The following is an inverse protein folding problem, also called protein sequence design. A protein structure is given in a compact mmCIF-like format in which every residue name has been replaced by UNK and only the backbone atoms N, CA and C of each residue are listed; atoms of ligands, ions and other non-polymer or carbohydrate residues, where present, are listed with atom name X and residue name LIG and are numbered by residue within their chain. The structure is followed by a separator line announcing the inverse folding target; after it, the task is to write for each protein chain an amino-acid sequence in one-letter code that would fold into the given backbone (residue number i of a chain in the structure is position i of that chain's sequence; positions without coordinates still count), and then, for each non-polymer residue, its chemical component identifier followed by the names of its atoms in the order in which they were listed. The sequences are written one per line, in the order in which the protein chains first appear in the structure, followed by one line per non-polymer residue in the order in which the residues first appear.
data_IF_907678112662
#
_entry.id   IF_907678112662
#
_cell.length_a   1.000
_cell.length_b   1.000
_cell.length_c   1.000
_cell.angle_alpha   90.00
_cell.angle_beta   90.00
_cell.angle_gamma   90.00
#
_symmetry.space_group_name_H-M   'P 1'
#
loop_
_entity.id
_entity.type
_entity.pdbx_description
1 polymer ?
#
# COMPACT_ATOMS: atom_id res chain seq x y z
N UNK A 1 66.74 7.17 30.32
CA UNK A 1 65.57 6.57 29.57
C UNK A 1 64.22 6.59 29.90
N UNK A 2 64.13 7.70 28.69
CA UNK A 2 62.42 8.24 28.71
C UNK A 2 61.63 7.19 27.82
N UNK A 3 60.14 6.86 28.87
CA UNK A 3 59.65 6.15 27.90
C UNK A 3 58.56 6.85 27.20
N UNK A 4 58.68 6.90 26.43
CA UNK A 4 57.33 7.29 25.23
C UNK A 4 56.34 6.70 25.44
N UNK A 5 54.81 7.03 25.97
CA UNK A 5 53.90 6.49 26.22
C UNK A 5 53.23 7.14 24.75
N UNK A 6 52.87 5.83 23.85
CA UNK A 6 51.91 6.02 23.00
C UNK A 6 50.14 6.10 23.47
N UNK A 7 49.45 7.24 23.38
CA UNK A 7 48.43 7.37 23.02
C UNK A 7 47.64 7.39 22.28
N UNK A 8 46.65 6.13 22.44
CA UNK A 8 45.66 5.45 20.72
C UNK A 8 44.40 5.87 21.10
N UNK A 9 44.42 6.70 20.49
CA UNK A 9 43.32 7.87 20.03
C UNK A 9 42.00 7.02 19.16
N UNK A 10 41.19 6.51 20.02
CA UNK A 10 40.48 5.09 19.53
C UNK A 10 39.15 6.20 19.02
N UNK A 11 38.97 6.54 17.70
CA UNK A 11 38.18 6.88 16.77
C UNK A 11 36.83 5.95 16.58
N UNK A 12 35.72 6.38 18.02
CA UNK A 12 34.63 5.93 17.66
C UNK A 12 33.40 6.87 16.60
N UNK A 13 33.26 5.53 15.48
CA UNK A 13 32.17 5.99 14.32
C UNK A 13 31.01 5.78 14.50
N UNK A 14 30.65 6.75 15.00
CA UNK A 14 29.14 6.93 15.17
C UNK A 14 28.38 6.77 14.12
N UNK A 15 27.83 5.43 13.71
CA UNK A 15 27.04 5.43 12.65
C UNK A 15 25.79 6.01 13.08
N UNK A 16 25.39 7.26 12.70
CA UNK A 16 24.12 8.05 12.84
C UNK A 16 23.12 7.43 11.76
N UNK A 17 22.01 6.58 12.01
CA UNK A 17 21.27 5.75 11.10
C UNK A 17 20.69 7.07 10.70
N UNK A 18 20.93 7.73 9.16
CA UNK A 18 20.03 8.40 8.31
C UNK A 18 19.10 8.16 8.22
N UNK A 19 17.83 8.64 9.13
CA UNK A 19 16.26 8.71 9.25
C UNK A 19 15.65 9.04 7.63
N UNK A 20 15.15 8.41 7.10
CA UNK A 20 15.18 8.58 5.86
C UNK A 20 14.19 9.62 5.87
N UNK A 21 14.35 10.82 5.35
CA UNK A 21 13.49 12.23 5.31
C UNK A 21 11.73 11.76 4.79
N UNK A 22 11.08 12.63 5.48
CA UNK A 22 9.58 12.86 4.87
C UNK A 22 9.32 12.99 3.43
N UNK A 23 8.48 12.47 2.67
CA UNK A 23 8.25 12.98 1.22
C UNK A 23 6.81 14.01 1.47
N UNK A 24 7.17 14.98 0.93
CA UNK A 24 5.94 15.89 0.88
C UNK A 24 5.96 16.36 -0.52
N UNK A 25 4.74 15.91 -1.22
CA UNK A 25 4.23 16.79 -2.82
C UNK A 25 3.29 16.37 -2.91
N UNK A 26 2.76 17.26 -4.45
CA UNK A 26 1.71 16.33 -4.72
C UNK A 26 2.11 15.19 -5.39
N UNK A 27 1.13 13.83 -5.51
CA UNK A 27 1.51 12.67 -5.19
C UNK A 27 0.65 12.67 -7.29
N UNK A 28 1.06 11.58 -8.15
CA UNK A 28 0.23 10.90 -9.06
C UNK A 28 0.06 9.67 -8.35
N UNK A 29 -1.42 9.18 -8.68
CA UNK A 29 -1.36 8.06 -8.53
C UNK A 29 -0.96 6.63 -9.67
N UNK A 30 -0.74 5.79 -9.08
CA UNK A 30 -0.36 4.69 -10.38
C UNK A 30 -1.02 3.63 -10.27
N UNK A 31 -1.27 3.13 -9.25
CA UNK A 31 -2.66 2.16 -9.03
C UNK A 31 -3.33 2.01 -7.42
N UNK A 32 -4.09 1.37 -6.74
CA UNK A 32 -4.62 1.88 -5.61
C UNK A 32 -4.05 1.57 -4.48
N UNK A 33 -3.04 1.49 -4.22
CA UNK A 33 -1.84 1.29 -3.26
C UNK A 33 -0.44 2.35 -3.42
N UNK A 34 -0.21 2.30 -4.43
CA UNK A 34 1.20 2.74 -5.04
C UNK A 34 1.14 5.17 -5.79
N UNK A 35 1.76 5.18 -5.18
CA UNK A 35 1.70 6.97 -5.66
C UNK A 35 3.16 7.22 -5.97
N UNK A 36 3.29 8.15 -7.10
CA UNK A 36 4.86 8.49 -7.15
C UNK A 36 4.87 10.05 -6.81
N UNK A 37 5.73 10.71 -5.99
CA UNK A 37 5.90 11.54 -5.46
C UNK A 37 7.57 11.83 -6.02
N UNK A 38 7.67 13.36 -6.35
CA UNK A 38 8.83 13.73 -7.37
C UNK A 38 10.03 12.61 -8.14
N UNK A 39 9.06 11.88 -8.76
CA UNK A 39 9.59 10.65 -9.63
C UNK A 39 9.90 9.47 -8.46
N UNK A 40 9.77 9.61 -7.08
CA UNK A 40 9.92 8.28 -6.33
C UNK A 40 8.45 7.06 -6.33
N UNK A 41 8.43 6.40 -6.37
CA UNK A 41 7.59 5.16 -6.28
C UNK A 41 7.26 5.00 -5.14
N UNK A 42 6.47 5.05 -4.56
CA UNK A 42 5.96 4.93 -2.94
C UNK A 42 4.81 4.25 -2.31
N UNK A 43 5.26 2.77 -1.91
CA UNK A 43 3.94 1.71 -1.76
C UNK A 43 3.46 2.10 -0.89
N UNK A 44 2.11 1.82 -0.48
CA UNK A 44 1.11 2.72 0.46
C UNK A 44 1.67 1.38 1.83
N UNK A 45 1.87 1.55 3.39
CA UNK A 45 2.26 0.55 4.00
C UNK A 45 1.27 -0.47 4.55
N UNK A 46 1.12 -1.58 4.65
CA UNK A 46 0.38 -2.36 5.67
C UNK A 46 -1.62 -3.03 4.72
N UNK A 47 -0.98 -2.50 3.77
CA UNK A 47 -2.65 -2.48 2.69
C UNK A 47 -2.36 -3.01 1.48
N UNK A 48 -3.23 -3.73 1.05
CA UNK A 48 -3.01 -4.47 -0.45
C UNK A 48 -4.49 -4.05 -1.72
N UNK A 49 -3.96 -3.56 -2.52
CA UNK A 49 -5.67 -3.18 -3.11
C UNK A 49 -5.49 -3.75 -4.58
N UNK A 50 -6.65 -3.99 -4.77
CA UNK A 50 -6.76 -5.06 -6.68
C UNK A 50 -5.99 -4.12 -7.28
N UNK A 51 -5.33 -4.86 -7.77
CA UNK A 51 -4.45 -4.56 -9.11
C UNK A 51 -5.46 -3.75 -10.00
N UNK A 52 -4.75 -3.46 -10.98
CA UNK A 52 -5.49 -2.10 -12.20
C UNK A 52 -6.18 -2.90 -13.18
N UNK A 53 -5.65 -3.82 -13.39
CA UNK A 53 -6.31 -4.82 -14.63
C UNK A 53 -7.54 -5.63 -13.63
N UNK A 54 -7.47 -6.07 -12.31
CA UNK A 54 -8.40 -6.61 -11.56
C UNK A 54 -9.75 -6.53 -11.64
N UNK A 55 -10.83 -7.34 -11.65
CA UNK A 55 -11.92 -7.38 -11.54
C UNK A 55 -12.75 -7.89 -10.75
N UNK A 56 -13.58 -7.12 -10.17
CA UNK A 56 -14.86 -7.74 -8.63
C UNK A 56 -16.57 -7.45 -9.60
N UNK A 57 -16.95 -8.49 -8.62
CA UNK A 57 -18.10 -8.26 -9.15
C UNK A 57 -18.80 -7.15 -8.07
N UNK A 58 -20.18 -6.62 -8.47
CA UNK A 58 -20.91 -5.99 -7.96
C UNK A 58 -22.04 -6.58 -7.09
N UNK A 59 -22.60 -5.62 -6.07
CA UNK A 59 -24.14 -6.46 -5.35
C UNK A 59 -25.18 -6.59 -6.46
N UNK A 60 -24.85 -6.35 -8.04
CA UNK A 60 -26.01 -6.51 -9.34
C UNK A 60 -25.06 -7.90 -9.74
N UNK A 61 -24.33 -8.61 -9.41
CA UNK A 61 -23.40 -9.55 -10.14
C UNK A 61 -22.59 -9.24 -11.16
N UNK A 62 -22.55 -7.95 -11.59
CA UNK A 62 -21.78 -6.93 -12.65
C UNK A 62 -20.35 -6.98 -12.58
N UNK A 63 -19.58 -7.21 -13.42
CA UNK A 63 -17.95 -7.25 -13.19
C UNK A 63 -17.73 -5.83 -13.42
N UNK A 64 -16.80 -5.45 -12.58
CA UNK A 64 -16.16 -4.20 -12.92
C UNK A 64 -14.79 -4.16 -12.64
N UNK A 65 -14.07 -2.81 -13.60
CA UNK A 65 -12.93 -2.35 -12.81
C UNK A 65 -11.73 -2.14 -11.38
N UNK A 66 -12.15 -2.78 -10.29
CA UNK A 66 -12.25 -2.54 -9.02
C UNK A 66 -11.13 -1.73 -8.93
N UNK A 67 -9.83 -2.65 -9.25
CA UNK A 67 -8.33 -1.74 -9.17
C UNK A 67 -8.23 -0.32 -9.48
N UNK A 68 -9.19 -0.35 -10.84
CA UNK A 68 -9.08 1.12 -11.77
C UNK A 68 -9.50 1.82 -10.49
N UNK A 69 -10.52 1.62 -10.05
CA UNK A 69 -12.16 2.23 -9.34
C UNK A 69 -10.89 2.81 -7.96
N UNK A 70 -10.31 1.70 -7.98
CA UNK A 70 -9.49 2.35 -6.28
C UNK A 70 -8.32 3.27 -6.61
N UNK A 71 -7.66 3.56 -7.72
CA UNK A 71 -7.12 4.40 -8.05
C UNK A 71 -7.54 5.57 -8.11
N UNK A 72 -8.85 5.50 -8.94
CA UNK A 72 -9.43 6.95 -9.65
C UNK A 72 -10.06 8.00 -8.09
N UNK A 73 -10.39 6.60 -7.01
CA UNK A 73 -11.12 7.17 -5.96
C UNK A 73 -9.67 7.78 -4.97
N UNK A 74 -8.90 6.89 -5.02
CA UNK A 74 -7.88 7.58 -4.19
C UNK A 74 -7.26 8.73 -4.75
N UNK A 75 -7.09 9.28 -5.95
CA UNK A 75 -6.56 10.57 -7.23
C UNK A 75 -8.04 11.26 -6.78
N UNK A 76 -9.28 11.00 -6.68
CA UNK A 76 -10.38 11.99 -5.94
C UNK A 76 -10.04 12.48 -4.75
N UNK A 77 -10.06 11.52 -4.07
CA UNK A 77 -9.40 11.54 -2.24
C UNK A 77 -8.48 12.59 -2.37
N UNK A 78 -7.42 12.55 -2.84
CA UNK A 78 -6.06 13.10 -2.74
C UNK A 78 -6.21 14.36 -3.53
N UNK A 79 -7.21 14.79 -4.43
CA UNK A 79 -7.64 16.22 -4.96
C UNK A 79 -6.56 17.39 -5.30
N UNK A 80 -5.17 16.68 -5.95
CA UNK A 80 -4.11 17.58 -5.67
C UNK A 80 -3.64 18.46 -4.52
N UNK A 81 -4.06 18.00 -3.10
CA UNK A 81 -3.41 18.23 -2.17
C UNK A 81 -2.02 17.88 -1.63
N UNK A 82 -0.90 18.64 -1.07
CA UNK A 82 0.16 17.79 -0.79
C UNK A 82 -0.22 16.58 0.14
N UNK A 83 0.53 15.36 -0.36
CA UNK A 83 0.42 14.10 0.80
C UNK A 83 2.21 14.53 0.86
N UNK A 84 1.86 13.63 2.56
CA UNK A 84 2.56 13.67 3.58
C UNK A 84 3.15 12.18 3.87
N UNK A 85 4.65 11.21 3.36
CA UNK A 85 4.15 10.41 3.77
C UNK A 85 6.38 9.93 4.24
N UNK A 86 6.15 8.84 5.38
CA UNK A 86 7.14 8.81 6.31
C UNK A 86 7.56 7.50 5.67
N UNK A 87 8.66 7.42 4.96
CA UNK A 87 9.72 5.99 5.01
C UNK A 87 9.89 4.97 6.04
N UNK A 88 9.56 4.02 6.07
CA UNK A 88 9.25 2.69 6.78
C UNK A 88 10.43 1.83 6.16
N UNK A 89 10.53 1.17 5.01
CA UNK A 89 11.68 0.42 4.44
C UNK A 89 11.70 0.46 2.98
N UNK A 90 12.19 -0.49 2.03
CA UNK A 90 11.97 -0.63 0.89
C UNK A 90 11.66 -1.94 0.40
N UNK A 91 10.84 -2.20 -0.47
CA UNK A 91 10.59 -3.67 -1.14
C UNK A 91 11.47 -4.16 -1.43
N UNK A 92 11.45 -5.59 -1.94
CA UNK A 92 11.99 -6.45 -3.07
C UNK A 92 12.31 -5.73 -4.38
N UNK A 93 11.16 -4.95 -4.81
CA UNK A 93 11.25 -4.01 -6.48
C UNK A 93 12.22 -3.11 -5.93
N UNK A 94 12.31 -2.54 -4.32
CA UNK A 94 13.31 -1.05 -4.24
C UNK A 94 12.44 0.21 -5.24
N UNK A 95 11.15 -0.27 -4.48
CA UNK A 95 10.12 0.77 -3.92
C UNK A 95 10.04 1.51 -2.63
N UNK A 96 10.29 2.57 -2.37
CA UNK A 96 10.12 3.05 -0.88
C UNK A 96 8.86 2.77 -0.36
N UNK A 97 8.60 1.90 0.89
CA UNK A 97 7.39 1.57 1.59
C UNK A 97 7.02 2.55 2.25
N UNK A 98 5.69 3.20 2.67
CA UNK A 98 5.66 4.38 3.43
C UNK A 98 4.39 4.37 4.35
N UNK A 99 4.02 5.25 5.17
CA UNK A 99 2.56 5.72 5.57
C UNK A 99 2.88 6.85 5.08
N UNK A 100 1.47 6.93 4.35
CA UNK A 100 1.01 8.11 4.02
C UNK A 100 -0.14 9.16 4.54
N UNK A 101 -0.17 10.09 4.08
CA UNK A 101 -1.44 10.98 4.72
C UNK A 101 -1.69 12.13 4.12
N UNK A 102 -3.04 12.72 3.91
CA UNK A 102 -3.39 13.69 3.03
C UNK A 102 -4.14 14.42 4.22
N UNK A 103 -4.01 15.96 4.57
CA UNK A 103 -4.60 16.59 5.64
C UNK A 103 -4.93 16.24 6.54
N UNK A 104 -3.82 15.53 7.92
CA UNK A 104 -4.03 13.99 8.56
C UNK A 104 -4.75 12.77 8.48
N UNK A 105 -5.11 12.73 7.13
CA UNK A 105 -5.75 11.50 7.48
C UNK A 105 -5.24 10.22 6.57
N UNK A 106 -5.02 9.16 7.32
CA UNK A 106 -3.85 8.31 6.67
C UNK A 106 -4.30 7.57 5.65
N UNK A 107 -3.54 7.52 4.65
CA UNK A 107 -4.16 7.05 3.26
C UNK A 107 -4.51 5.12 3.12
N UNK A 108 -4.28 4.69 3.57
CA UNK A 108 -3.99 3.42 3.82
C UNK A 108 -5.45 3.16 5.01
N UNK A 109 -5.57 3.61 6.08
CA UNK A 109 -7.02 3.57 6.52
C UNK A 109 -8.25 3.98 5.73
N UNK A 110 -7.71 5.07 5.43
CA UNK A 110 -8.72 6.04 4.42
C UNK A 110 -9.42 5.17 3.21
N UNK A 111 -8.17 3.76 2.25
CA UNK A 111 -8.46 3.36 1.62
C UNK A 111 -9.41 1.48 1.87
N UNK A 112 -8.70 1.33 2.95
CA UNK A 112 -9.62 0.40 3.71
C UNK A 112 -10.77 0.63 4.43
N UNK A 113 -11.49 1.34 4.56
CA UNK A 113 -12.82 1.83 5.39
C UNK A 113 -13.33 2.26 4.33
N UNK A 114 -12.99 2.50 3.25
CA UNK A 114 -13.62 2.53 1.77
C UNK A 114 -14.31 1.12 0.98
N UNK A 115 -13.44 0.53 1.23
CA UNK A 115 -13.28 -1.39 0.89
C UNK A 115 -12.37 -1.35 -0.35
N UNK A 116 -11.62 -0.21 -0.75
CA UNK A 116 -11.50 -0.01 -1.95
C UNK A 116 -9.49 -0.51 -1.48
N UNK A 117 -9.20 -1.24 -0.30
CA UNK A 117 -7.74 -1.98 -0.54
C UNK A 117 -8.22 -3.35 0.74
N UNK A 118 -7.43 -4.05 1.26
CA UNK A 118 -7.55 -4.97 2.01
C UNK A 118 -6.33 -4.11 3.06
N UNK A 119 -6.62 -4.78 4.59
CA UNK A 119 -5.42 -4.89 5.52
C UNK A 119 -4.87 -6.18 5.20
N UNK A 120 -3.06 -5.93 4.99
CA UNK A 120 -2.31 -7.04 5.13
C UNK A 120 -1.53 -7.10 6.40
N UNK A 121 -1.80 -8.23 7.13
CA UNK A 121 -1.62 -8.48 8.63
C UNK A 121 -0.36 -8.50 8.89
N UNK A 122 0.42 -9.48 7.85
CA UNK A 122 1.43 -9.67 7.49
C UNK A 122 2.70 -8.46 7.67
N UNK A 123 2.21 -7.64 7.04
CA UNK A 123 2.56 -5.91 7.30
C UNK A 123 2.21 -5.31 8.31
N UNK A 124 1.18 -4.73 7.99
CA UNK A 124 0.19 -4.25 8.95
C UNK A 124 0.71 -4.09 10.56
N UNK A 125 0.51 -5.68 10.70
CA UNK A 125 0.65 -6.09 11.78
C UNK A 125 -1.14 -6.01 12.42
N UNK A 126 -1.95 -6.05 11.83
CA UNK A 126 -3.57 -5.83 12.08
C UNK A 126 -3.88 -4.31 12.30
N UNK A 127 -2.80 -3.36 11.87
CA UNK A 127 -3.50 -1.75 12.25
C UNK A 127 -4.73 -1.33 11.84
N UNK A 128 -4.80 -2.28 10.31
CA UNK A 128 -6.46 -1.46 9.94
C UNK A 128 -7.44 -3.04 9.83
N UNK A 129 -7.27 -3.96 10.63
CA UNK A 129 -8.17 -4.96 10.52
C UNK A 129 -9.19 -4.51 10.98
N UNK A 130 -9.30 -3.63 12.66
CA UNK A 130 -10.85 -3.22 12.85
C UNK A 130 -11.42 -2.29 11.76
N UNK A 131 -10.89 -1.48 11.50
CA UNK A 131 -11.27 -0.75 9.93
C UNK A 131 -11.95 -1.60 8.71
N UNK A 132 -11.05 -2.35 8.40
CA UNK A 132 -11.31 -3.77 7.54
C UNK A 132 -13.01 -4.30 7.83
N UNK A 133 -13.19 -4.85 9.11
CA UNK A 133 -14.02 -4.94 9.49
C UNK A 133 -15.56 -4.19 9.85
N UNK A 134 -14.89 -2.97 9.96
CA UNK A 134 -16.07 -2.13 9.38
C UNK A 134 -16.94 -2.32 8.27
N UNK A 135 -15.49 -1.73 7.39
CA UNK A 135 -16.14 -1.68 5.74
C UNK A 135 -17.00 -2.90 5.44
N UNK A 136 -16.12 -4.38 5.47
CA UNK A 136 -16.88 -5.71 5.47
C UNK A 136 -18.54 -5.21 5.88
N UNK A 137 -18.74 -4.95 6.80
CA UNK A 137 -19.71 -5.30 7.49
C UNK A 137 -20.81 -4.21 7.29
N UNK A 138 -20.43 -3.16 6.83
CA UNK A 138 -21.09 -1.78 5.69
C UNK A 138 -21.52 -2.18 4.83
N UNK A 139 -21.03 -3.16 4.39
CA UNK A 139 -20.38 -3.83 2.62
C UNK A 139 -20.16 -2.31 1.60
N UNK A 140 -19.31 -1.91 2.03
CA UNK A 140 -17.70 -1.21 1.54
C UNK A 140 -17.35 -1.41 0.33
N UNK A 141 -17.24 -0.46 -0.71
CA UNK A 141 -16.22 -1.20 -1.86
C UNK A 141 -16.28 -2.48 -2.49
N UNK A 142 -15.32 -3.63 -2.19
CA UNK A 142 -15.28 -4.38 -2.44
C UNK A 142 -16.22 -5.52 -2.28
N UNK A 143 -16.51 -5.12 -0.69
CA UNK A 143 -17.33 -5.49 0.06
C UNK A 143 -18.93 -6.04 -0.36
N UNK A 144 -19.02 -5.06 -1.00
CA UNK A 144 -20.93 -5.20 -2.05
C UNK A 144 -21.20 -6.59 -2.79
N UNK A 145 -20.10 -7.35 -3.81
CA UNK A 145 -20.52 -8.66 -3.92
C UNK A 145 -18.93 -9.76 -3.74
N UNK A 146 -18.21 -9.62 -4.48
CA UNK A 146 -17.51 -10.95 -4.84
C UNK A 146 -16.24 -10.40 -5.33
N UNK A 147 -15.01 -10.59 -5.06
CA UNK A 147 -13.68 -10.43 -5.32
C UNK A 147 -12.48 -11.52 -4.90
N UNK A 148 -11.21 -11.74 -6.24
CA UNK A 148 -10.28 -12.34 -5.01
C UNK A 148 -9.24 -11.35 -4.82
N UNK A 149 -8.71 -11.88 -3.44
CA UNK A 149 -7.51 -10.84 -3.06
C UNK A 149 -6.65 -10.74 -4.19
N UNK A 150 -6.01 -9.29 -4.04
CA UNK A 150 -4.60 -9.30 -4.68
C UNK A 150 -3.55 -9.66 -4.75
N UNK A 151 -3.14 -10.94 -4.25
CA UNK A 151 -2.43 -11.50 -3.21
C UNK A 151 -2.24 -12.75 -4.39
N UNK A 152 -4.19 -13.61 -4.19
CA UNK A 152 -4.18 -14.63 -5.22
C UNK A 152 -4.15 -14.19 -6.73
N UNK A 153 -5.05 -12.98 -7.28
CA UNK A 153 -4.72 -12.40 -8.07
C UNK A 153 -3.62 -12.29 -9.05
N UNK A 154 -2.73 -11.53 -7.85
CA UNK A 154 -0.88 -11.76 -8.95
C UNK A 154 -0.33 -13.18 -8.78
N UNK A 155 -0.52 -14.21 -7.66
CA UNK A 155 -0.27 -15.44 -8.09
C UNK A 155 -0.49 -16.15 -9.14
N UNK A 156 -2.20 -15.82 -9.39
CA UNK A 156 -2.67 -15.86 -10.41
C UNK A 156 -2.17 -15.80 -11.93
N UNK A 157 -2.21 -14.64 -11.88
CA UNK A 157 -0.97 -13.89 -13.29
C UNK A 157 0.25 -14.22 -13.45
N UNK A 158 0.78 -14.51 -12.28
CA UNK A 158 2.54 -15.57 -12.16
C UNK A 158 2.16 -16.57 -13.01
N UNK A 159 1.30 -17.62 -12.69
CA UNK A 159 1.17 -18.62 -13.78
C UNK A 159 0.81 -18.62 -14.44
N UNK A 160 0.87 -17.20 -15.15
CA UNK A 160 -0.13 -17.48 -16.64
C UNK A 160 -0.99 -16.83 -16.72
N UNK A 161 -2.16 -17.23 -15.80
CA UNK A 161 -3.80 -16.37 -16.14
C UNK A 161 -3.75 -15.26 -16.59
N UNK A 162 -5.26 -15.50 -16.89
CA UNK A 162 -5.62 -14.26 -17.70
C UNK A 162 -6.49 -13.21 -16.80
N UNK A 163 -6.32 -11.93 -16.86
CA UNK A 163 -7.19 -11.23 -15.62
C UNK A 163 -8.14 -11.46 -15.49
N UNK A 164 -9.08 -11.16 -16.55
CA UNK A 164 -10.44 -12.22 -16.74
C UNK A 164 -11.06 -13.30 -16.10
N UNK A 165 -10.08 -14.35 -15.51
CA UNK A 165 -9.75 -15.97 -15.05
C UNK A 165 -9.65 -15.47 -13.96
N UNK A 166 -8.39 -14.68 -13.38
CA UNK A 166 -7.73 -14.57 -12.16
C UNK A 166 -8.61 -14.07 -11.35
N UNK A 167 -9.46 -13.15 -11.98
CA UNK A 167 -9.94 -12.36 -11.18
C UNK A 167 -11.60 -12.62 -10.92
N UNK A 168 -12.03 -14.12 -11.45
CA UNK A 168 -13.28 -14.76 -11.60
C UNK A 168 -13.38 -15.97 -10.67
N UNK A 169 -12.56 -16.56 -9.64
CA UNK A 169 -12.63 -17.31 -8.71
C UNK A 169 -13.45 -17.60 -8.42
N UNK A 170 -14.28 -19.06 -8.66
CA UNK A 170 -15.79 -19.57 -8.07
C UNK A 170 -15.22 -20.18 -7.02
N UNK A 171 -14.04 -20.62 -6.98
CA UNK A 171 -13.61 -21.03 -5.40
C UNK A 171 -13.10 -20.02 -4.03
N UNK A 172 -12.83 -18.83 -4.50
CA UNK A 172 -12.33 -17.42 -3.63
C UNK A 172 -13.64 -16.84 -2.76
N UNK A 173 -14.24 -17.87 -2.14
CA UNK A 173 -14.95 -17.31 -0.89
C UNK A 173 -14.25 -17.65 -0.04
N UNK A 174 -14.74 -16.51 0.90
CA UNK A 174 -14.28 -16.72 2.51
C UNK A 174 -14.44 -17.67 3.37
#
# INVERSE_FOLDING_TARGET
MIKRRTLALMLLLLSGGALADDFVGQASVVDGDTLEIHGIRIRLWGIDAPESSQLCRGDDSLQYRCGAQAANDLDAFIARRPVNCSPLSLDPYGRTVATCSVGGIDLGEWLVRKGLALDWPQYSKGRYGDTQRDAERAGQGIWKGSYVQPWLYRACIRANGKPSACSDDANAHP
#
